data_IF_155956739217
#
_entry.id   IF_155956739217
#
_cell.length_a   1.000
_cell.length_b   1.000
_cell.length_c   1.000
_cell.angle_alpha   90.00
_cell.angle_beta   90.00
_cell.angle_gamma   90.00
#
_symmetry.space_group_name_H-M   'P 1'
#
loop_
_entity.id
_entity.type
_entity.pdbx_description
1 polymer ?
#
# COMPACT_ATOMS: atom_id res chain seq x y z
N UNK A 1 -11.03 15.22 -5.22
CA UNK A 1 -11.18 14.15 -4.06
C UNK A 1 -12.55 13.61 -4.75
N UNK A 2 -12.10 12.06 -4.85
CA UNK A 2 -12.91 10.90 -5.21
C UNK A 2 -13.00 9.86 -4.09
N UNK A 3 -14.33 9.18 -3.69
CA UNK A 3 -13.95 8.28 -2.77
C UNK A 3 -15.25 7.18 -2.64
N UNK A 4 -14.75 5.57 -2.59
CA UNK A 4 -14.78 4.49 -2.83
C UNK A 4 -15.11 3.83 -2.14
N UNK A 5 -16.19 2.69 -1.36
CA UNK A 5 -16.29 1.93 -0.12
C UNK A 5 -16.61 0.72 -1.19
N UNK A 6 -16.13 -0.63 -0.93
CA UNK A 6 -16.30 -1.86 -1.51
C UNK A 6 -16.46 -2.94 0.29
N UNK A 7 -17.53 -3.48 -0.13
CA UNK A 7 -17.50 -4.74 0.78
C UNK A 7 -17.36 -6.19 0.00
N UNK A 8 -16.10 -6.67 0.66
CA UNK A 8 -15.87 -7.70 -0.05
C UNK A 8 -16.54 -9.33 0.89
N UNK A 9 -17.27 -10.24 0.26
CA UNK A 9 -18.26 -11.27 0.62
C UNK A 9 -17.14 -11.87 1.50
N UNK A 10 -16.28 -11.30 2.53
CA UNK A 10 -15.14 -11.99 3.57
C UNK A 10 -16.31 -11.04 4.95
N UNK A 11 -16.57 -10.07 4.15
CA UNK A 11 -16.96 -8.78 5.34
C UNK A 11 -16.33 -7.84 5.92
N UNK A 12 -15.49 -8.15 4.75
CA UNK A 12 -14.35 -6.44 5.43
C UNK A 12 -14.69 -5.58 4.08
N UNK A 13 -14.52 -4.11 4.21
CA UNK A 13 -14.66 -3.10 3.68
C UNK A 13 -12.89 -2.70 3.23
N UNK A 14 -12.93 -1.95 1.69
CA UNK A 14 -12.47 -1.65 0.78
C UNK A 14 -12.78 -0.43 0.91
N UNK A 15 -11.54 0.81 2.07
CA UNK A 15 -11.97 2.35 1.52
C UNK A 15 -10.66 2.97 0.93
N UNK A 16 -11.25 3.69 -0.60
CA UNK A 16 -10.35 3.69 -1.51
C UNK A 16 -10.51 5.17 -2.10
N UNK A 17 -9.55 6.17 -1.01
CA UNK A 17 -9.38 7.72 -1.09
C UNK A 17 -8.84 8.19 -2.80
N UNK A 18 -9.23 9.08 -3.43
CA UNK A 18 -8.19 9.63 -4.66
C UNK A 18 -7.88 11.30 -4.19
N UNK A 19 -7.26 11.66 -2.96
CA UNK A 19 -6.49 12.73 -2.99
C UNK A 19 -5.90 13.64 -4.62
N UNK A 20 -6.30 14.72 -4.56
CA UNK A 20 -6.01 15.74 -5.60
C UNK A 20 -5.39 17.01 -5.11
N UNK A 21 -3.71 17.67 -5.78
CA UNK A 21 -3.72 18.76 -4.92
C UNK A 21 -3.17 18.57 -3.74
N UNK A 22 -2.15 17.33 -3.17
CA UNK A 22 -1.21 16.71 -2.62
C UNK A 22 -0.04 18.02 -2.24
N UNK A 23 0.04 18.68 -1.32
CA UNK A 23 1.02 19.79 -0.96
C UNK A 23 1.99 18.82 0.14
N UNK A 24 1.31 18.07 0.82
CA UNK A 24 2.47 17.71 2.25
C UNK A 24 2.83 16.38 2.08
N UNK A 25 3.23 15.52 0.88
CA UNK A 25 3.26 14.36 0.96
C UNK A 25 4.38 13.86 2.05
N UNK A 26 5.25 14.50 2.42
CA UNK A 26 6.43 14.27 3.27
C UNK A 26 6.20 13.89 4.54
N UNK A 27 5.45 14.89 4.94
CA UNK A 27 4.58 14.36 6.19
C UNK A 27 3.47 13.55 5.98
N UNK A 28 2.65 13.28 4.71
CA UNK A 28 1.43 12.12 5.35
C UNK A 28 2.23 10.85 5.07
N UNK A 29 3.49 10.61 4.54
CA UNK A 29 4.51 9.53 4.44
C UNK A 29 4.67 9.28 5.72
N UNK A 30 5.77 10.32 6.67
CA UNK A 30 6.32 9.98 8.13
C UNK A 30 4.47 9.43 9.24
N UNK A 31 3.38 10.10 8.55
CA UNK A 31 2.14 9.97 8.98
C UNK A 31 1.94 7.92 9.10
N UNK A 32 1.56 7.85 7.70
CA UNK A 32 1.00 6.74 7.40
C UNK A 32 2.01 5.68 7.83
N UNK A 33 4.13 5.98 7.75
CA UNK A 33 4.31 4.79 7.69
C UNK A 33 4.63 4.53 9.45
N UNK A 34 4.20 5.64 10.48
CA UNK A 34 4.83 5.64 12.07
C UNK A 34 3.17 5.23 12.72
N UNK A 35 2.20 5.56 11.72
CA UNK A 35 0.60 5.26 12.59
C UNK A 35 -1.04 5.20 12.38
N UNK A 36 -1.07 4.90 10.83
CA UNK A 36 -1.78 4.73 10.25
C UNK A 36 -1.46 3.97 9.31
N UNK A 37 -2.78 2.68 9.72
CA UNK A 37 -2.62 1.42 9.04
C UNK A 37 -3.45 1.64 7.30
N UNK A 38 -3.02 2.39 6.91
CA UNK A 38 -3.54 2.65 5.16
C UNK A 38 -2.33 2.20 4.44
N UNK A 39 -2.57 2.20 3.17
CA UNK A 39 -1.61 2.30 1.95
C UNK A 39 -1.47 3.04 0.72
N UNK A 40 -0.65 3.94 0.71
CA UNK A 40 -0.53 5.19 -0.26
C UNK A 40 0.23 4.14 -1.22
N UNK A 41 -0.73 4.79 -2.81
CA UNK A 41 -0.73 4.14 -3.91
C UNK A 41 -0.49 5.15 -5.12
N UNK A 42 0.64 5.15 -5.68
CA UNK A 42 0.88 6.08 -6.61
C UNK A 42 -0.68 5.78 -7.94
N UNK A 43 -1.01 6.78 -7.81
CA UNK A 43 -2.84 6.88 -8.97
C UNK A 43 -2.27 6.81 -10.23
N UNK A 44 -0.95 7.20 -10.89
CA UNK A 44 -0.15 7.25 -12.28
C UNK A 44 -0.14 5.61 -12.53
N UNK A 45 0.53 4.36 -11.75
CA UNK A 45 0.91 3.16 -11.76
C UNK A 45 -1.01 2.45 -11.59
N UNK A 46 -1.66 3.05 -11.41
CA UNK A 46 -3.17 2.40 -11.44
C UNK A 46 -3.80 2.67 -12.43
N UNK A 47 -4.22 1.90 -13.36
CA UNK A 47 -5.00 1.70 -14.71
C UNK A 47 -6.48 1.58 -14.40
N UNK A 48 -7.00 0.91 -13.40
CA UNK A 48 -8.21 1.01 -12.94
C UNK A 48 -7.94 0.42 -11.73
N UNK A 49 -9.59 0.92 -10.55
CA UNK A 49 -9.48 0.70 -9.11
C UNK A 49 -9.85 -0.94 -8.94
N UNK A 50 -10.08 -1.82 -10.22
CA UNK A 50 -9.93 -3.16 -10.30
C UNK A 50 -8.65 -3.74 -10.11
N UNK A 51 -7.48 -2.94 -10.29
CA UNK A 51 -6.20 -3.86 -10.03
C UNK A 51 -6.21 -3.08 -8.72
N UNK A 52 -6.57 -2.67 -7.68
CA UNK A 52 -6.50 -2.50 -6.46
C UNK A 52 -7.58 -3.19 -5.84
N UNK A 53 -8.54 -3.94 -6.20
CA UNK A 53 -9.22 -5.08 -5.49
C UNK A 53 -8.90 -6.40 -5.72
N UNK A 54 -8.20 -6.88 -6.80
CA UNK A 54 -7.77 -8.01 -7.02
C UNK A 54 -6.75 -7.71 -6.40
N UNK A 55 -5.56 -6.84 -6.48
CA UNK A 55 -4.47 -6.60 -5.18
C UNK A 55 -4.91 -7.17 -3.98
N UNK A 56 -6.06 -6.82 -3.63
CA UNK A 56 -6.43 -6.73 -1.73
C UNK A 56 -7.12 -8.00 -1.85
N UNK A 57 -7.81 -8.68 -2.41
CA UNK A 57 -8.64 -9.83 -2.42
C UNK A 57 -7.02 -10.69 -2.56
N UNK A 58 -6.29 -10.61 -3.04
CA UNK A 58 -5.50 -11.97 -3.12
C UNK A 58 -4.17 -12.00 -1.71
N UNK A 59 -4.39 -10.58 -1.45
CA UNK A 59 -3.41 -10.59 -0.37
C UNK A 59 -4.41 -10.91 0.90
N UNK A 60 -6.16 -10.62 1.18
CA UNK A 60 -6.85 -11.03 1.81
C UNK A 60 -6.68 -13.18 1.81
N UNK A 61 -6.48 -13.56 0.71
CA UNK A 61 -6.33 -14.68 0.40
C UNK A 61 -5.01 -15.05 1.02
N UNK A 62 -3.80 -14.99 0.60
CA UNK A 62 -2.46 -15.33 1.05
C UNK A 62 -2.65 -14.86 2.62
N UNK A 63 -3.51 -14.25 3.45
CA UNK A 63 -3.32 -14.01 5.10
C UNK A 63 -4.08 -15.44 5.52
N UNK A 64 -5.25 -15.59 5.19
CA UNK A 64 -6.28 -16.62 5.36
C UNK A 64 -4.99 -17.57 5.10
N UNK A 65 -4.83 -17.80 4.51
CA UNK A 65 -3.98 -19.11 3.77
C UNK A 65 -2.36 -19.25 4.31
N UNK A 66 -2.11 -18.55 5.45
CA UNK A 66 -0.60 -18.43 5.55
C UNK A 66 0.24 -18.35 5.13
N UNK A 67 0.28 -17.53 3.77
CA UNK A 67 1.39 -17.71 2.74
C UNK A 67 1.43 -16.49 1.78
N UNK A 68 1.15 -15.31 3.76
CA UNK A 68 1.84 -13.86 2.74
C UNK A 68 3.49 -14.11 2.89
N UNK A 69 3.58 -13.28 1.91
CA UNK A 69 5.47 -13.02 1.97
C UNK A 69 6.17 -12.17 2.66
N UNK A 70 5.09 -11.08 2.68
CA UNK A 70 5.39 -9.71 3.80
C UNK A 70 5.45 -10.33 4.93
N UNK A 71 5.61 -9.18 6.03
CA UNK A 71 5.50 -9.11 7.38
C UNK A 71 3.68 -8.68 8.31
N UNK A 72 3.58 -7.82 7.06
CA UNK A 72 2.29 -7.01 7.26
C UNK A 72 1.06 -7.10 6.36
N UNK A 73 -0.57 -6.76 6.46
CA UNK A 73 -0.94 -6.63 5.25
C UNK A 73 -1.29 -5.68 4.66
N UNK A 74 -0.77 -4.58 5.12
CA UNK A 74 -0.73 -3.46 4.38
C UNK A 74 0.56 -3.65 3.09
N UNK A 75 1.42 -4.45 3.60
CA UNK A 75 2.89 -4.66 2.68
C UNK A 75 2.68 -5.46 1.46
N UNK A 76 1.53 -6.38 1.92
CA UNK A 76 1.23 -7.78 1.32
C UNK A 76 0.68 -7.28 0.53
N UNK A 77 -0.68 -6.47 0.66
CA UNK A 77 -1.27 -5.52 -0.45
C UNK A 77 -0.82 -4.88 -1.47
N UNK A 78 0.42 -4.00 -1.25
CA UNK A 78 1.32 -3.22 -2.29
C UNK A 78 1.94 -4.28 -2.53
N UNK A 79 2.59 -5.19 -2.26
CA UNK A 79 3.63 -6.29 -3.12
C UNK A 79 3.09 -7.01 -4.00
N UNK A 80 1.10 -6.52 -3.67
CA UNK A 80 0.03 -7.46 -4.72
C UNK A 80 -0.22 -6.68 -6.11
N UNK A 81 -0.04 -5.59 -5.86
CA UNK A 81 -0.47 -4.24 -6.44
C UNK A 81 1.02 -4.50 -7.46
N UNK A 82 2.12 -4.07 -6.99
CA UNK A 82 3.34 -3.75 -7.68
C UNK A 82 3.58 -5.09 -8.50
N UNK A 83 3.72 -4.73 -10.23
CA UNK A 83 4.43 -5.45 -10.71
C UNK A 83 5.92 -5.72 -10.83
N UNK A 84 6.76 -5.10 -9.99
CA UNK A 84 8.15 -5.26 -9.53
C UNK A 84 8.66 -5.47 -8.51
N UNK A 85 9.20 -6.91 -8.23
CA UNK A 85 9.78 -7.16 -6.90
C UNK A 85 10.99 -6.39 -6.36
N UNK A 86 11.61 -5.93 -7.14
CA UNK A 86 13.06 -5.26 -6.41
C UNK A 86 13.41 -4.35 -5.30
N UNK A 87 13.56 -4.39 -4.18
CA UNK A 87 13.72 -4.04 -2.59
C UNK A 87 14.85 -3.15 -3.20
N UNK A 88 14.10 -1.46 -2.87
CA UNK A 88 14.91 -0.18 -2.64
C UNK A 88 15.17 0.28 -1.70
N UNK A 89 15.93 1.15 -1.40
CA UNK A 89 16.72 1.71 -0.39
C UNK A 89 15.78 2.46 0.55
N UNK A 90 16.03 2.05 1.62
CA UNK A 90 15.05 2.49 2.86
C UNK A 90 16.50 3.28 3.55
N UNK A 91 15.17 4.39 4.32
CA UNK A 91 15.83 5.76 4.87
C UNK A 91 15.83 4.97 6.63
N UNK A 92 16.78 5.49 7.21
CA UNK A 92 16.75 5.31 8.72
C UNK A 92 15.83 5.37 9.38
N UNK A 93 15.45 6.56 9.09
CA UNK A 93 13.42 6.84 9.80
C UNK A 93 12.24 5.43 9.90
N UNK A 94 12.71 5.11 8.37
CA UNK A 94 11.69 3.77 7.90
C UNK A 94 11.72 3.02 8.76
N UNK A 95 13.54 2.24 9.08
CA UNK A 95 13.96 1.58 9.33
C UNK A 95 13.67 1.57 11.43
N UNK A 96 13.24 3.21 11.64
CA UNK A 96 12.73 2.99 13.35
C UNK A 96 11.30 2.33 13.47
N UNK A 97 10.65 2.55 12.90
CA UNK A 97 9.12 2.29 12.93
C UNK A 97 8.46 1.27 11.72
N UNK A 98 9.04 0.68 10.94
CA UNK A 98 8.26 -0.21 10.31
C UNK A 98 9.88 -1.42 10.10
N UNK A 99 9.53 -2.84 9.24
CA UNK A 99 10.41 -3.43 9.36
C UNK A 99 10.62 -3.48 8.22
N UNK A 100 11.91 -3.26 7.07
CA UNK A 100 12.97 -3.20 5.77
C UNK A 100 11.87 -3.31 4.88
N UNK A 101 11.25 -5.09 5.16
CA UNK A 101 10.44 -4.96 3.76
C UNK A 101 9.05 -4.49 3.86
N UNK A 102 8.01 -3.66 4.66
CA UNK A 102 7.65 -3.00 4.67
C UNK A 102 7.80 -1.26 4.04
N UNK A 103 9.24 -0.61 4.50
CA UNK A 103 9.39 -0.26 4.00
C UNK A 103 9.78 0.37 2.53
N UNK A 104 10.72 -0.87 2.63
CA UNK A 104 10.69 -1.08 0.58
C UNK A 104 9.40 -0.88 -0.31
N UNK A 105 8.05 -1.77 0.20
CA UNK A 105 7.51 -2.00 -0.42
C UNK A 105 6.34 -0.92 -0.94
N UNK A 106 6.26 0.34 0.74
CA UNK A 106 6.31 1.73 0.82
C UNK A 106 6.55 2.35 -0.78
N UNK A 107 7.79 2.64 -0.98
CA UNK A 107 8.40 3.34 -2.00
C UNK A 107 8.33 2.39 -3.12
N UNK A 108 8.22 1.11 -3.43
CA UNK A 108 7.64 0.61 -4.97
C UNK A 108 6.78 1.33 -5.28
N UNK A 109 5.49 1.19 -4.44
CA UNK A 109 4.27 2.22 -5.20
C UNK A 109 4.42 3.62 -5.26
N UNK A 110 5.09 4.38 -4.29
CA UNK A 110 5.89 5.60 -4.51
C UNK A 110 6.42 6.16 -5.29
N UNK A 111 7.29 5.30 -6.08
CA UNK A 111 8.61 5.93 -6.52
C UNK A 111 8.35 6.96 -7.80
N UNK A 112 7.28 6.93 -8.23
CA UNK A 112 6.83 8.12 -9.55
C UNK A 112 6.73 9.75 -9.12
N UNK A 113 6.77 9.80 -7.55
CA UNK A 113 6.73 11.15 -6.72
C UNK A 113 8.42 12.40 -7.75
N UNK A 114 8.74 12.25 -8.66
CA UNK A 114 10.10 12.79 -8.88
C UNK A 114 10.28 12.90 -10.51
#
# INVERSE_FOLDING_TARGET
MAFEVHKFDSGEFLHVILLDDVENFEDLNDVVTCNLNVVLLNPELIVDIFQVYVAVLKALTNKSNNKMITKSFQSEVLFSVSPSKNIYGITEKELSCSTIVDSVVSRVATKDFL
#
